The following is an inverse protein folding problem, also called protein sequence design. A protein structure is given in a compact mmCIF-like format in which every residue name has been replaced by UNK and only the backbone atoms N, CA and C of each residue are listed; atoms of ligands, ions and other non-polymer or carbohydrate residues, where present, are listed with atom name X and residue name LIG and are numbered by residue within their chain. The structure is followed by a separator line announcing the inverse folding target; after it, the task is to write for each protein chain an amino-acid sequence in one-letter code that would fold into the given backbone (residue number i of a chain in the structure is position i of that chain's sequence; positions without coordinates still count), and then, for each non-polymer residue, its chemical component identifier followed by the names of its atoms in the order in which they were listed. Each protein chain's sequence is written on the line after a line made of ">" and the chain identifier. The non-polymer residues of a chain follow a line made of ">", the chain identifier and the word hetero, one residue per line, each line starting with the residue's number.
data_IF_795729553068
#
_entry.id   IF_795729553068
#
_cell.length_a   1.000
_cell.length_b   1.000
_cell.length_c   1.000
_cell.angle_alpha   90.00
_cell.angle_beta   90.00
_cell.angle_gamma   90.00
#
_symmetry.space_group_name_H-M   'P 1'
#
loop_
_entity.id
_entity.type
_entity.pdbx_description
1 polymer ?
#
# COMPACT_ATOMS: atom_id res chain seq x y z
N UNK A 1 -5.19 3.81 -10.88
CA UNK A 1 -4.82 3.74 -9.30
C UNK A 1 -3.67 3.41 -8.77
N UNK A 2 -3.19 4.29 -7.75
CA UNK A 2 -2.21 3.99 -7.39
C UNK A 2 -2.58 3.55 -5.77
N UNK A 3 -2.48 1.81 -5.97
CA UNK A 3 -2.70 1.01 -4.73
C UNK A 3 -1.55 0.53 -4.53
N UNK A 4 -0.80 -0.09 -3.32
CA UNK A 4 -0.35 -1.27 -3.17
C UNK A 4 -1.31 -2.33 -2.41
N UNK A 5 -1.33 -3.66 -2.45
CA UNK A 5 -1.87 -5.33 -2.23
C UNK A 5 -0.62 -5.77 -1.38
N UNK A 6 -0.77 -5.65 0.02
CA UNK A 6 0.02 -6.57 0.52
C UNK A 6 0.13 -8.53 0.28
N UNK A 7 -0.96 -9.08 -0.09
CA UNK A 7 -0.99 -10.11 -0.81
C UNK A 7 0.32 -10.22 -1.82
N UNK A 8 -0.15 -8.84 -2.58
CA UNK A 8 0.72 -9.84 -3.94
C UNK A 8 2.19 -9.56 -3.49
N UNK A 9 2.82 -8.28 -2.50
CA UNK A 9 3.80 -8.54 -2.45
C UNK A 9 3.94 -9.57 -1.05
N UNK A 10 3.38 -10.26 -0.33
CA UNK A 10 3.57 -11.42 -0.15
C UNK A 10 3.82 -12.76 -1.11
N UNK A 11 2.99 -12.81 -1.95
CA UNK A 11 2.96 -13.79 -2.96
C UNK A 11 4.42 -13.24 -3.79
N UNK A 12 5.26 -12.27 -3.91
CA UNK A 12 6.58 -12.19 -4.77
C UNK A 12 7.27 -11.78 -3.96
N UNK A 13 7.45 -12.76 -2.07
CA UNK A 13 8.26 -12.72 -1.44
C UNK A 13 9.09 -11.46 -1.34
N UNK A 14 8.25 -10.07 -1.59
CA UNK A 14 8.89 -8.77 -1.44
C UNK A 14 8.88 -8.64 0.09
N UNK A 15 8.24 -9.36 1.08
CA UNK A 15 7.81 -8.75 2.50
C UNK A 15 8.98 -9.40 3.67
N UNK A 16 10.18 -9.86 2.78
CA UNK A 16 11.46 -10.43 3.94
C UNK A 16 12.10 -9.47 4.39
N UNK A 17 11.96 -9.35 5.78
CA UNK A 17 13.50 -8.40 6.58
C UNK A 17 14.41 -8.20 5.47
N UNK A 18 14.74 -7.23 5.42
CA UNK A 18 16.05 -6.63 5.26
C UNK A 18 16.59 -6.27 3.63
N UNK A 19 15.00 -6.16 2.81
CA UNK A 19 15.19 -5.71 1.00
C UNK A 19 15.03 -4.24 1.27
N UNK A 20 15.06 -3.56 0.29
CA UNK A 20 15.33 -2.47 0.00
C UNK A 20 14.57 -2.03 -1.57
N UNK A 21 13.80 -1.60 -2.50
CA UNK A 21 13.21 -1.95 -3.51
C UNK A 21 12.34 -0.69 -3.52
N UNK A 22 12.03 -0.78 -5.24
CA UNK A 22 10.93 0.72 -5.83
C UNK A 22 9.94 -0.17 -6.47
N UNK A 23 8.34 0.34 -5.82
CA UNK A 23 7.57 0.26 -6.20
C UNK A 23 6.87 0.81 -7.02
N UNK A 24 6.57 0.64 -8.50
CA UNK A 24 6.39 1.71 -9.57
C UNK A 24 4.94 1.03 -9.85
N UNK A 25 3.70 2.02 -9.92
CA UNK A 25 2.65 1.93 -11.12
C UNK A 25 2.77 2.43 -12.16
N UNK A 26 2.34 1.60 -13.58
CA UNK A 26 1.90 1.72 -14.82
C UNK A 26 0.48 2.47 -14.87
N UNK A 27 0.08 2.70 -15.81
CA UNK A 27 -1.17 3.03 -16.42
C UNK A 27 -1.57 2.00 -17.55
N UNK A 28 -2.49 2.15 -18.34
CA UNK A 28 -3.17 0.79 -19.35
C UNK A 28 -2.03 0.31 -20.34
N UNK A 29 -1.49 1.56 -20.99
CA UNK A 29 -0.29 1.42 -22.02
C UNK A 29 1.22 0.90 -21.20
N UNK A 30 1.28 0.43 -20.45
CA UNK A 30 1.97 0.13 -19.53
C UNK A 30 2.88 0.70 -19.22
N UNK A 31 3.02 2.64 -19.58
CA UNK A 31 3.54 3.42 -18.92
C UNK A 31 4.04 3.96 -17.26
N UNK A 32 5.22 4.12 -17.02
CA UNK A 32 5.42 4.19 -15.77
C UNK A 32 4.89 5.83 -15.11
N UNK A 33 3.73 5.32 -14.08
CA UNK A 33 3.21 6.84 -13.73
C UNK A 33 3.63 7.58 -12.42
N UNK A 34 4.31 6.53 -11.70
CA UNK A 34 4.76 6.98 -10.10
C UNK A 34 5.52 5.74 -9.60
N UNK A 35 6.53 6.15 -8.62
CA UNK A 35 7.65 4.99 -7.92
C UNK A 35 7.50 5.49 -6.80
N UNK A 36 7.22 4.50 -5.81
CA UNK A 36 7.50 4.88 -4.22
C UNK A 36 8.89 4.08 -3.76
N UNK A 37 9.56 4.26 -3.17
CA UNK A 37 10.48 3.66 -2.58
C UNK A 37 10.02 2.46 -0.98
N UNK A 38 10.57 1.57 -1.05
CA UNK A 38 10.22 0.23 -0.12
C UNK A 38 11.47 -0.14 0.54
N UNK A 39 11.42 -0.15 1.76
CA UNK A 39 12.02 -0.67 2.94
C UNK A 39 11.59 -1.78 3.25
N UNK A 40 12.08 -3.07 3.58
CA UNK A 40 11.06 -4.22 4.94
C UNK A 40 12.23 -3.99 5.77
N UNK A 41 11.39 -4.46 7.20
CA UNK A 41 11.71 -4.58 8.49
C UNK A 41 10.86 -5.39 9.33
N UNK A 42 11.68 -6.03 10.44
CA UNK A 42 10.85 -7.27 11.14
C UNK A 42 9.41 -7.24 11.29
N UNK A 43 8.99 -6.00 11.47
CA UNK A 43 7.65 -5.64 12.08
C UNK A 43 6.69 -4.81 10.57
N UNK A 44 7.31 -4.46 9.38
CA UNK A 44 6.51 -3.41 8.44
C UNK A 44 7.36 -3.00 7.58
N UNK A 45 6.84 -2.26 6.95
CA UNK A 45 7.51 -1.55 5.56
C UNK A 45 7.81 -0.06 6.11
N UNK A 46 8.73 0.37 5.37
CA UNK A 46 8.97 1.82 5.43
C UNK A 46 9.22 2.28 4.00
N UNK A 47 8.32 3.13 3.84
CA UNK A 47 7.36 3.52 2.26
C UNK A 47 8.35 5.21 2.07
N UNK A 48 9.03 5.44 1.02
CA UNK A 48 9.78 6.46 0.73
C UNK A 48 9.55 7.06 0.01
N UNK A 49 8.29 8.39 -0.22
CA UNK A 49 8.24 9.23 -1.33
C UNK A 49 8.28 10.51 -1.01
N UNK A 50 7.69 11.72 -2.10
CA UNK A 50 7.41 12.90 -2.38
C UNK A 50 6.27 13.55 -1.96
N UNK A 51 5.97 14.61 -1.11
CA UNK A 51 4.51 15.39 -1.41
C UNK A 51 4.78 16.91 -1.80
N UNK A 52 4.52 17.58 -2.84
CA UNK A 52 4.86 18.67 -3.07
C UNK A 52 6.59 19.20 -3.17
N UNK A 53 7.11 17.69 -3.55
CA UNK A 53 9.01 18.20 -3.58
C UNK A 53 8.96 17.39 -2.15
N UNK A 54 8.56 17.53 -0.90
CA UNK A 54 8.80 17.35 0.39
C UNK A 54 9.00 16.22 0.48
N UNK A 55 10.29 15.32 0.87
CA UNK A 55 10.62 13.93 1.67
C UNK A 55 9.62 13.39 2.16
N UNK A 56 9.14 12.05 2.13
CA UNK A 56 8.12 11.37 3.35
C UNK A 56 8.78 10.27 3.53
N UNK A 57 9.02 9.85 4.93
CA UNK A 57 8.78 8.64 5.42
C UNK A 57 7.86 7.95 5.92
N UNK A 58 7.26 6.98 5.59
CA UNK A 58 5.59 6.42 6.04
C UNK A 58 6.23 4.96 6.79
N UNK A 59 5.97 4.85 7.45
CA UNK A 59 5.88 3.47 8.92
C UNK A 59 4.83 3.18 8.27
N UNK A 60 4.69 1.61 7.95
CA UNK A 60 3.38 0.80 7.77
C UNK A 60 3.46 -1.00 8.63
N UNK A 61 2.87 -0.90 9.45
CA UNK A 61 3.35 -2.45 10.29
C UNK A 61 2.33 -3.22 9.39
N UNK A 62 3.03 -4.58 9.68
CA UNK A 62 2.52 -5.99 9.02
C UNK A 62 1.73 -6.59 10.20
N UNK A 63 0.48 -7.19 10.03
CA UNK A 63 -0.16 -8.49 10.85
C UNK A 63 -0.20 -9.44 10.43
N UNK A 64 -0.54 -10.38 10.82
CA UNK A 64 -0.57 -11.77 10.35
C UNK A 64 -2.13 -11.96 11.08
N UNK A 65 -3.00 -12.89 10.38
CA UNK A 65 -4.18 -13.53 11.01
C UNK A 65 -3.65 -15.18 10.85
N UNK A 66 -3.32 -16.07 11.26
CA UNK A 66 -3.64 -17.48 11.03
C UNK A 66 -4.74 -17.86 10.34
N UNK A 67 -4.66 -19.01 9.14
CA UNK A 67 -5.32 -19.67 8.58
C UNK A 67 -5.81 -21.01 9.46
N UNK A 68 -7.08 -21.26 9.02
CA UNK A 68 -7.32 -22.50 9.77
C UNK A 68 -7.18 -23.64 8.68
N UNK A 69 -6.80 -23.56 7.61
CA UNK A 69 -6.18 -25.00 6.69
C UNK A 69 -4.60 -24.42 6.77
N UNK A 70 -3.91 -23.97 7.25
CA UNK A 70 -2.36 -23.66 7.01
C UNK A 70 -1.78 -22.22 6.92
N UNK A 71 -1.01 -21.46 7.22
CA UNK A 71 -0.37 -20.68 6.96
C UNK A 71 -0.72 -19.57 7.79
N UNK A 72 -0.53 -18.60 7.07
CA UNK A 72 -0.96 -16.85 7.64
C UNK A 72 -1.28 -15.72 6.68
N UNK A 73 -2.50 -15.32 6.63
CA UNK A 73 -2.94 -14.01 6.33
C UNK A 73 -2.16 -12.79 6.45
N UNK A 74 -1.59 -12.08 5.25
CA UNK A 74 -1.01 -10.86 6.10
C UNK A 74 -1.49 -9.62 6.01
N UNK A 75 -2.08 -8.52 6.21
CA UNK A 75 -2.27 -7.57 6.63
C UNK A 75 -1.53 -6.41 6.56
N UNK A 76 -1.87 -5.10 6.01
CA UNK A 76 -1.17 -3.78 6.35
C UNK A 76 -2.01 -3.42 7.89
N UNK A 77 -1.55 -2.58 8.63
CA UNK A 77 -1.92 -1.69 9.39
C UNK A 77 -1.82 -0.10 8.94
N UNK A 78 -2.83 0.29 8.65
CA UNK A 78 -3.60 1.14 8.07
C UNK A 78 -2.77 2.13 8.75
N UNK A 79 -1.97 3.35 8.69
CA UNK A 79 -1.40 3.91 9.55
C UNK A 79 -2.04 5.27 10.10
N UNK A 80 -3.66 5.83 9.44
CA UNK A 80 -4.39 6.83 9.63
C UNK A 80 -5.26 5.98 10.80
N UNK A 81 -5.92 4.99 10.36
CA UNK A 81 -7.31 4.42 10.82
C UNK A 81 -6.61 3.18 11.83
N UNK A 82 -5.87 2.43 12.29
CA UNK A 82 -4.75 1.39 12.57
C UNK A 82 -6.14 0.04 11.72
N UNK A 83 -6.95 0.28 11.39
CA UNK A 83 -7.49 -1.28 10.90
C UNK A 83 -6.27 -2.15 10.38
N UNK A 84 -6.45 -3.44 10.06
CA UNK A 84 -6.32 -4.58 9.46
C UNK A 84 -6.47 -4.07 7.90
N UNK A 85 -6.04 -4.00 6.58
CA UNK A 85 -6.42 -3.38 5.77
C UNK A 85 -5.56 -4.54 4.70
N UNK A 86 -5.85 -5.11 3.59
CA UNK A 86 -5.37 -5.59 1.87
C UNK A 86 -4.76 -4.78 1.12
N UNK A 87 -5.23 -3.61 1.36
CA UNK A 87 -4.64 -2.59 0.13
C UNK A 87 -4.70 -1.19 0.90
N UNK A 88 -3.59 -0.78 0.64
CA UNK A 88 -3.67 0.90 0.63
C UNK A 88 -3.21 1.49 -0.40
N UNK A 89 -4.13 2.83 -0.43
CA UNK A 89 -4.33 3.96 -1.65
C UNK A 89 -3.12 4.82 -1.24
N UNK A 90 -2.71 5.42 -2.49
CA UNK A 90 -1.54 6.24 -2.51
C UNK A 90 -2.48 7.84 -2.51
N UNK A 91 -3.09 8.29 -1.80
CA UNK A 91 -3.35 10.18 -1.99
C UNK A 91 -3.05 11.09 -1.67
N UNK A 92 -1.81 11.33 -1.30
CA UNK A 92 -0.88 12.32 -0.74
C UNK A 92 -0.57 11.66 0.76
N UNK A 93 -0.25 10.10 0.51
CA UNK A 93 0.04 9.57 1.43
C UNK A 93 -0.96 8.15 1.64
N UNK A 94 0.12 7.28 2.06
CA UNK A 94 -0.84 5.57 1.84
C UNK A 94 -1.55 5.04 3.29
N UNK A 95 -2.67 5.01 3.04
CA UNK A 95 -4.08 4.92 3.75
C UNK A 95 -4.91 3.87 3.09
N UNK A 96 -5.72 3.31 4.12
CA UNK A 96 -7.01 2.51 3.40
C UNK A 96 -8.23 3.18 3.02
N UNK A 97 -8.80 2.88 1.78
CA UNK A 97 -10.10 3.37 1.27
C UNK A 97 -10.29 3.65 2.84
N UNK A 98 -11.34 4.82 2.92
CA UNK A 98 -12.25 5.49 4.01
C UNK A 98 -13.34 4.52 3.42
N UNK A 99 -14.05 3.61 4.52
CA UNK A 99 -15.44 3.35 4.35
C UNK A 99 -16.45 4.14 4.06
N UNK A 100 -16.55 5.28 4.24
CA UNK A 100 -17.22 6.39 3.14
C UNK A 100 -16.72 6.25 1.76
N UNK A 101 -16.20 4.89 0.92
CA UNK A 101 -16.25 4.72 -0.25
C UNK A 101 -17.91 5.19 -1.18
N UNK A 102 -18.49 6.45 -0.88
CA UNK A 102 -19.00 7.13 -1.65
C UNK A 102 -18.53 6.94 -3.30
N UNK A 103 -18.68 6.04 -4.45
CA UNK A 103 -18.22 6.45 -5.52
C UNK A 103 -18.84 8.10 -5.63
N UNK A 104 -17.94 8.81 -6.39
CA UNK A 104 -17.91 9.99 -7.27
C UNK A 104 -18.32 9.86 -8.27
N UNK A 105 -20.12 9.45 -8.21
CA UNK A 105 -20.44 9.38 -9.56
C UNK A 105 -20.36 10.93 -10.07
N UNK A 106 -19.49 11.14 -11.12
CA UNK A 106 -19.39 12.14 -11.95
C UNK A 106 -21.13 12.14 -12.36
N UNK A 107 -22.00 12.85 -12.50
CA UNK A 107 -22.97 13.02 -12.67
C UNK A 107 -22.47 14.24 -13.25
N UNK A 108 -21.92 14.36 -14.81
CA UNK A 108 -22.42 15.21 -15.81
C UNK A 108 -23.80 16.22 -15.87
N UNK A 109 -23.48 17.59 -15.01
CA UNK A 109 -24.72 18.20 -15.27
C UNK A 109 -24.67 19.09 -17.28
N UNK A 110 -25.73 18.14 -17.51
CA UNK A 110 -26.14 19.17 -18.57
C UNK A 110 -27.49 18.10 -19.49
#
# INVERSE_FOLDING_TARGET
>A
MHSIDVRRLHREHMLRPGLAYCWQWTDEAGKPMSTIGIRTHNRGLIFSYAIGGEPVKQRVDLRTTPCNYGGSRVWFECPACRQRVAILLFRGGLRAADASGSPTRANPMA
#
